data_IF_433639623896
#
_entry.id   IF_433639623896
#
_cell.length_a   1.000
_cell.length_b   1.000
_cell.length_c   1.000
_cell.angle_alpha   90.00
_cell.angle_beta   90.00
_cell.angle_gamma   90.00
#
_symmetry.space_group_name_H-M   'P 1'
#
loop_
_entity.id
_entity.type
_entity.pdbx_description
1 polymer ?
#
# COMPACT_ATOMS: atom_id res chain seq x y z
N UNK A 1 15.73 4.48 -12.17
CA UNK A 1 16.99 4.30 -11.18
C UNK A 1 16.17 4.58 -9.18
N UNK A 2 16.54 3.30 -8.84
CA UNK A 2 16.12 3.14 -7.95
C UNK A 2 16.82 4.19 -6.31
N UNK A 3 16.39 4.70 -5.66
CA UNK A 3 16.68 5.82 -4.87
C UNK A 3 17.94 5.60 -3.94
N UNK A 4 17.51 4.49 -3.22
CA UNK A 4 18.23 3.45 -2.55
C UNK A 4 19.65 2.91 -2.87
N UNK A 5 19.63 2.13 -3.78
CA UNK A 5 20.28 0.77 -4.53
C UNK A 5 21.00 1.20 -5.82
N UNK A 6 20.24 2.44 -6.30
CA UNK A 6 20.76 2.97 -7.47
C UNK A 6 20.30 2.10 -9.22
N UNK A 7 20.06 0.98 -8.95
CA UNK A 7 19.83 -0.05 -10.13
C UNK A 7 18.22 0.19 -10.75
N UNK A 8 17.96 0.23 -11.78
CA UNK A 8 17.41 0.36 -12.59
C UNK A 8 16.15 -0.55 -12.99
N UNK A 9 16.44 -1.86 -12.36
CA UNK A 9 15.54 -2.36 -12.57
C UNK A 9 14.73 -3.04 -11.70
N UNK A 10 13.19 -2.88 -12.14
CA UNK A 10 11.98 -3.00 -11.33
C UNK A 10 11.29 -3.80 -11.75
N UNK A 11 10.19 -4.68 -10.62
CA UNK A 11 9.25 -5.77 -11.19
C UNK A 11 7.80 -5.12 -11.19
N UNK A 12 6.81 -5.01 -11.23
CA UNK A 12 5.70 -5.27 -10.76
C UNK A 12 5.41 -6.33 -9.49
N UNK A 13 5.00 -5.99 -8.69
CA UNK A 13 4.50 -6.58 -7.98
C UNK A 13 3.75 -6.40 -6.61
N UNK A 14 3.03 -7.32 -5.57
CA UNK A 14 1.77 -6.81 -4.41
C UNK A 14 2.34 -6.59 -3.31
N UNK A 15 2.19 -5.54 -2.55
CA UNK A 15 2.72 -5.33 -1.28
C UNK A 15 1.50 -5.42 -0.05
N UNK A 16 1.57 -5.45 1.29
CA UNK A 16 0.33 -5.19 2.38
C UNK A 16 0.95 -4.04 2.61
N UNK A 17 0.11 -2.73 3.13
CA UNK A 17 0.36 -1.64 3.51
C UNK A 17 -0.66 -1.80 4.64
N UNK A 18 0.37 -1.18 5.83
CA UNK A 18 -0.19 -0.85 7.57
C UNK A 18 -0.44 0.47 7.66
N UNK A 19 -1.31 0.34 8.21
CA UNK A 19 -1.52 1.99 8.47
C UNK A 19 -2.05 1.84 10.13
N UNK A 20 -1.33 2.78 11.01
CA UNK A 20 -1.73 2.94 12.50
C UNK A 20 -2.19 4.37 12.21
N UNK A 21 -3.89 4.08 12.98
CA UNK A 21 -4.53 5.47 13.05
C UNK A 21 -5.07 5.41 14.44
N UNK A 22 -4.69 6.06 15.64
CA UNK A 22 -5.16 6.39 16.77
C UNK A 22 -5.10 4.81 17.64
N UNK A 23 -6.21 4.21 17.69
CA UNK A 23 -6.01 2.84 18.28
C UNK A 23 -6.74 1.96 17.43
N UNK A 24 -6.53 2.27 15.94
CA UNK A 24 -6.72 1.43 15.22
C UNK A 24 -5.79 0.78 14.01
N UNK A 25 -6.00 -0.44 13.59
CA UNK A 25 -4.61 -1.16 12.98
C UNK A 25 -5.67 -1.21 11.47
N UNK A 26 -5.09 -0.26 10.32
CA UNK A 26 -6.04 -0.89 9.39
C UNK A 26 -4.40 -1.92 7.99
N UNK A 27 -5.26 -2.63 7.50
CA UNK A 27 -4.11 -3.94 7.41
C UNK A 27 -4.76 -3.41 5.97
N UNK A 28 -4.20 -3.23 4.91
CA UNK A 28 -4.61 -3.49 3.35
C UNK A 28 -3.49 -3.98 2.71
N UNK A 29 -4.33 -5.54 1.90
CA UNK A 29 -3.57 -6.31 1.52
C UNK A 29 -3.74 -6.23 -0.07
N UNK A 30 -2.78 -6.95 -0.59
CA UNK A 30 -2.52 -6.73 -2.05
C UNK A 30 -2.37 -5.52 -3.01
N UNK A 31 -1.85 -4.68 -2.26
CA UNK A 31 -1.44 -3.29 -2.65
C UNK A 31 -0.39 -3.54 -3.78
N UNK A 32 -0.82 -2.98 -5.32
CA UNK A 32 0.30 -3.38 -6.41
C UNK A 32 1.45 -2.48 -6.20
N UNK A 33 1.96 -2.24 -6.62
CA UNK A 33 3.43 -1.54 -6.33
C UNK A 33 4.61 -1.86 -7.10
N UNK A 34 5.19 -0.64 -7.70
CA UNK A 34 6.80 -1.26 -7.92
C UNK A 34 7.87 -1.71 -7.37
N UNK A 35 8.39 -2.52 -7.57
CA UNK A 35 9.34 -3.22 -6.79
C UNK A 35 10.90 -3.26 -7.25
N UNK A 36 12.12 -3.01 -6.71
CA UNK A 36 13.09 -2.86 -7.20
C UNK A 36 13.94 -4.17 -7.14
N UNK A 37 14.23 -5.35 -8.00
CA UNK A 37 14.71 -6.11 -7.78
C UNK A 37 15.77 -6.91 -6.87
N UNK A 38 16.67 -5.79 -6.71
CA UNK A 38 17.95 -5.85 -5.87
C UNK A 38 17.72 -5.66 -4.91
N UNK A 39 16.95 -4.56 -4.22
CA UNK A 39 16.83 -4.10 -2.70
C UNK A 39 15.72 -4.61 -1.90
N UNK A 40 14.77 -4.65 -3.28
CA UNK A 40 13.21 -4.55 -2.61
C UNK A 40 12.37 -3.53 -2.14
N UNK A 41 12.64 -2.37 -2.73
CA UNK A 41 12.39 -1.30 -2.07
C UNK A 41 11.22 -1.10 -2.89
N UNK A 42 9.75 -0.95 -2.83
CA UNK A 42 8.50 -0.09 -3.52
C UNK A 42 8.15 1.21 -3.48
N UNK A 43 7.35 1.19 -4.45
CA UNK A 43 7.51 2.54 -5.05
C UNK A 43 5.55 2.29 -5.49
N UNK A 44 4.82 3.39 -5.22
CA UNK A 44 3.88 3.52 -5.66
C UNK A 44 3.15 4.84 -6.69
N UNK A 45 2.57 4.40 -8.11
CA UNK A 45 2.22 5.33 -8.23
C UNK A 45 0.81 6.00 -7.92
N UNK A 46 1.42 7.37 -8.30
CA UNK A 46 -0.08 8.70 -7.72
C UNK A 46 -1.95 7.82 -7.71
N UNK A 47 -2.01 7.23 -8.37
CA UNK A 47 -3.25 6.44 -9.00
C UNK A 47 -3.43 5.63 -7.93
N UNK A 48 -2.26 4.81 -7.47
CA UNK A 48 -2.45 3.55 -6.28
C UNK A 48 -2.36 4.20 -4.50
N UNK A 49 -1.50 5.33 -5.19
CA UNK A 49 -1.74 6.52 -3.09
C UNK A 49 -2.99 6.92 -3.46
N UNK A 50 -3.64 7.71 -4.48
CA UNK A 50 -4.83 8.13 -4.45
C UNK A 50 -6.09 7.33 -3.81
N UNK A 51 -6.08 6.11 -4.34
CA UNK A 51 -6.70 4.90 -3.98
C UNK A 51 -6.68 4.42 -2.41
N UNK A 52 -5.19 4.06 -1.98
CA UNK A 52 -5.51 3.78 -0.95
C UNK A 52 -5.71 4.61 0.50
N UNK A 53 -5.69 6.61 -0.12
CA UNK A 53 -6.12 7.53 0.42
C UNK A 53 -7.95 6.97 0.53
N UNK A 54 -8.36 6.94 0.08
CA UNK A 54 -9.55 6.86 -0.53
C UNK A 54 -10.39 5.04 0.45
N UNK A 55 -9.68 4.36 0.93
CA UNK A 55 -9.59 3.16 1.76
C UNK A 55 -9.91 3.26 2.90
N UNK A 56 -8.57 4.05 3.29
CA UNK A 56 -8.16 4.36 4.49
C UNK A 56 -9.10 5.03 5.18
N UNK A 57 -9.63 6.42 4.31
CA UNK A 57 -10.37 7.18 4.79
C UNK A 57 -11.87 6.32 4.73
N UNK A 58 -12.84 5.62 4.01
CA UNK A 58 -13.43 5.08 4.11
C UNK A 58 -14.07 3.93 5.04
N UNK A 59 -12.22 3.22 5.41
CA UNK A 59 -12.56 2.81 7.01
C UNK A 59 -12.50 3.36 8.20
N UNK A 60 -12.00 4.68 8.20
CA UNK A 60 -11.90 5.49 9.59
C UNK A 60 -13.18 5.74 9.48
N UNK A 61 -14.27 5.89 8.81
CA UNK A 61 -15.36 6.18 9.19
C UNK A 61 -16.13 4.91 9.51
N UNK A 62 -15.95 3.69 9.44
CA UNK A 62 -16.60 2.69 10.25
C UNK A 62 -15.98 2.28 11.63
N UNK A 63 -15.04 2.57 12.13
CA UNK A 63 -14.00 2.91 13.40
C UNK A 63 -14.54 1.31 13.76
N UNK A 64 -13.60 0.20 13.42
CA UNK A 64 -13.14 -1.32 14.41
C UNK A 64 -11.87 -0.61 14.78
N UNK A 65 -11.54 -1.73 16.02
CA UNK A 65 -10.41 -1.68 16.15
C UNK A 65 -9.10 -2.21 15.37
N UNK A 66 -9.27 -3.18 14.67
CA UNK A 66 -8.50 -3.43 13.63
C UNK A 66 -9.52 -3.71 12.44
N UNK A 67 -9.09 -3.17 11.68
CA UNK A 67 -9.55 -3.37 9.73
C UNK A 67 -9.04 -4.43 8.84
N UNK A 68 -9.07 -5.42 8.08
CA UNK A 68 -8.53 -5.69 7.22
C UNK A 68 -8.88 -5.71 5.67
N UNK A 69 -8.78 -5.08 4.98
CA UNK A 69 -8.74 -4.75 3.55
C UNK A 69 -8.43 -5.52 2.20
N UNK A 70 -8.80 -5.55 1.28
CA UNK A 70 -8.31 -6.96 0.62
C UNK A 70 -8.27 -5.49 -1.01
N UNK A 71 -7.36 -4.65 -1.24
CA UNK A 71 -6.92 -3.74 -2.34
C UNK A 71 -7.43 -4.53 -3.54
N UNK A 72 -7.77 -5.72 -3.68
CA UNK A 72 -8.50 -5.72 -5.44
C UNK A 72 -10.02 -6.16 -5.19
N UNK A 73 -10.29 -6.19 -3.75
CA UNK A 73 -11.87 -6.08 -3.92
C UNK A 73 -12.38 -4.99 -3.37
N UNK A 74 -11.66 -3.75 -3.10
CA UNK A 74 -12.07 -2.28 -3.29
C UNK A 74 -12.11 -1.86 -4.59
N UNK A 75 -13.64 -1.60 -5.08
CA UNK A 75 -14.49 -0.90 -5.84
C UNK A 75 -14.07 0.68 -5.96
#
# INVERSE_FOLDING_TARGET
>A
MCMYCKNDKYKESTTTHVVNYKNCIIVVKNVPCLECEQCGEKYYSDAVVEKLERIVESVKKLMQEIAVVDYAMTA
#
